data_IF_136516591138
#
_entry.id   IF_136516591138
#
_cell.length_a   1.000
_cell.length_b   1.000
_cell.length_c   1.000
_cell.angle_alpha   90.00
_cell.angle_beta   90.00
_cell.angle_gamma   90.00
#
_symmetry.space_group_name_H-M   'P 1'
#
loop_
_entity.id
_entity.type
_entity.pdbx_description
1 polymer ?
#
# COMPACT_ATOMS: atom_id res chain seq x y z
N UNK A 1 -1.26 0.85 18.16
CA UNK A 1 -2.50 0.29 18.71
C UNK A 1 -3.03 -0.65 19.02
N UNK A 2 -4.17 -1.46 19.50
CA UNK A 2 -4.17 -2.42 20.38
C UNK A 2 -4.54 -3.78 19.15
N UNK A 3 -5.25 -3.21 18.17
CA UNK A 3 -6.01 -3.85 16.87
C UNK A 3 -4.77 -4.49 16.59
N UNK A 4 -3.49 -4.30 16.23
CA UNK A 4 -2.53 -4.73 15.63
C UNK A 4 -1.93 -6.62 16.81
N UNK A 5 -1.71 -6.07 17.83
CA UNK A 5 -1.32 -7.48 19.09
C UNK A 5 -2.88 -8.25 18.60
N UNK A 6 -3.86 -7.87 18.47
CA UNK A 6 -5.09 -8.98 18.51
C UNK A 6 -4.52 -9.38 16.89
N UNK A 7 -4.30 -9.42 16.10
CA UNK A 7 -4.73 -9.89 14.76
C UNK A 7 -3.40 -10.90 14.80
N UNK A 8 -2.61 -10.66 15.52
CA UNK A 8 -1.32 -12.13 15.30
C UNK A 8 -1.25 -13.44 16.20
N UNK A 9 -2.48 -12.69 17.09
CA UNK A 9 -2.77 -14.63 17.76
C UNK A 9 -2.07 -14.76 19.38
N UNK A 10 -0.41 -14.25 19.02
CA UNK A 10 -0.02 -14.39 20.66
C UNK A 10 0.67 -13.23 21.34
N UNK A 11 0.58 -12.65 22.25
CA UNK A 11 0.94 -11.53 22.90
C UNK A 11 0.35 -10.35 23.19
N UNK A 12 0.89 -9.42 24.22
CA UNK A 12 0.03 -8.31 24.34
C UNK A 12 1.87 -7.40 24.12
N UNK A 13 1.88 -6.63 22.90
CA UNK A 13 3.55 -5.95 22.45
C UNK A 13 3.31 -4.50 23.61
N UNK A 14 3.29 -4.92 24.91
CA UNK A 14 3.07 -3.53 25.87
C UNK A 14 5.00 -3.28 25.63
N UNK A 15 5.57 -1.90 25.58
CA UNK A 15 7.01 -1.57 26.06
C UNK A 15 7.87 -1.48 24.38
N UNK A 16 7.40 -2.33 23.57
CA UNK A 16 8.25 -2.47 22.55
C UNK A 16 8.47 -1.19 21.83
N UNK A 17 9.89 -0.88 21.05
CA UNK A 17 10.30 0.24 20.21
C UNK A 17 9.89 -0.72 19.07
N UNK A 18 9.50 0.88 18.16
CA UNK A 18 8.71 0.23 16.54
C UNK A 18 9.95 -0.38 15.95
N UNK A 19 11.26 -0.64 16.00
CA UNK A 19 12.50 -1.35 15.81
C UNK A 19 12.59 -2.52 16.56
N UNK A 20 11.60 -2.58 17.46
CA UNK A 20 11.48 -3.76 17.93
C UNK A 20 10.45 -4.83 17.82
N UNK A 21 9.60 -4.54 17.46
CA UNK A 21 8.16 -5.14 16.43
C UNK A 21 8.62 -5.45 14.95
N UNK A 22 9.39 -4.72 14.44
CA UNK A 22 9.71 -5.15 13.22
C UNK A 22 10.92 -5.88 13.28
N UNK A 23 11.81 -5.98 13.61
CA UNK A 23 12.80 -7.04 14.51
C UNK A 23 12.38 -8.36 14.34
N UNK A 24 11.10 -8.14 15.59
CA UNK A 24 10.29 -9.44 15.72
C UNK A 24 9.49 -10.01 14.45
N UNK A 25 9.14 -9.42 14.03
CA UNK A 25 8.22 -9.42 12.55
C UNK A 25 9.29 -10.17 11.69
N UNK A 26 10.52 -9.27 11.08
CA UNK A 26 11.49 -9.71 10.30
C UNK A 26 11.94 -10.95 10.93
N UNK A 27 12.60 -11.09 12.26
CA UNK A 27 12.96 -12.61 12.46
C UNK A 27 12.06 -13.97 12.52
N UNK A 28 10.63 -13.35 12.65
CA UNK A 28 9.73 -14.68 12.34
C UNK A 28 9.78 -14.92 10.57
N UNK A 29 9.71 -14.19 9.45
CA UNK A 29 9.73 -14.02 8.45
C UNK A 29 11.44 -14.92 8.06
N UNK A 30 12.30 -14.40 8.50
CA UNK A 30 13.64 -14.96 8.26
C UNK A 30 13.71 -16.12 8.24
N UNK A 31 13.71 -16.99 9.59
CA UNK A 31 13.85 -18.49 10.49
C UNK A 31 12.48 -19.15 9.89
N UNK A 32 11.47 -18.60 9.20
CA UNK A 32 10.20 -20.23 9.49
C UNK A 32 9.85 -20.01 8.61
N UNK A 33 10.49 -20.10 7.27
CA UNK A 33 9.60 -20.57 5.77
C UNK A 33 9.42 -22.67 6.05
N UNK A 34 8.86 -22.89 7.05
CA UNK A 34 8.77 -24.19 7.41
C UNK A 34 7.23 -24.79 7.24
N UNK A 35 6.59 -25.43 6.74
CA UNK A 35 5.49 -25.55 6.56
C UNK A 35 4.34 -25.49 7.89
N UNK A 36 5.00 -25.58 8.73
CA UNK A 36 3.96 -25.57 10.30
C UNK A 36 3.73 -24.32 10.03
N UNK A 37 4.29 -23.38 9.94
CA UNK A 37 4.47 -21.89 10.22
C UNK A 37 4.09 -21.13 9.35
N UNK A 38 3.62 -21.64 8.16
CA UNK A 38 2.96 -20.91 6.92
C UNK A 38 2.13 -19.66 7.26
N UNK A 39 1.15 -20.03 7.84
CA UNK A 39 0.03 -19.16 8.50
C UNK A 39 0.36 -18.07 9.13
N UNK A 40 1.43 -18.26 10.39
CA UNK A 40 2.12 -17.36 11.03
C UNK A 40 2.33 -16.25 10.08
N UNK A 41 3.57 -16.84 9.43
CA UNK A 41 4.50 -16.23 8.09
C UNK A 41 3.08 -15.17 7.44
N UNK A 42 2.46 -16.29 6.98
CA UNK A 42 1.54 -14.95 6.04
C UNK A 42 0.43 -14.06 7.04
N UNK A 43 0.26 -14.36 7.98
CA UNK A 43 -0.29 -13.15 8.96
C UNK A 43 1.12 -11.74 8.92
N UNK A 44 2.16 -12.34 9.39
CA UNK A 44 3.65 -11.62 9.44
C UNK A 44 3.54 -10.73 8.19
N UNK A 45 3.16 -11.03 6.72
CA UNK A 45 3.57 -10.90 5.56
C UNK A 45 2.64 -9.30 5.37
N UNK A 46 1.09 -9.90 5.78
CA UNK A 46 0.35 -8.88 5.88
C UNK A 46 -0.07 -7.70 6.64
N UNK A 47 0.51 -7.88 7.69
CA UNK A 47 1.07 -7.09 9.13
C UNK A 47 2.35 -5.43 8.65
N UNK A 48 2.96 -6.60 7.86
CA UNK A 48 4.27 -5.99 7.33
C UNK A 48 3.86 -4.94 5.79
N UNK A 49 2.99 -5.72 5.08
CA UNK A 49 2.38 -4.82 4.00
C UNK A 49 1.66 -3.61 4.56
N UNK A 50 0.44 -3.48 5.45
CA UNK A 50 0.29 -2.59 6.18
C UNK A 50 1.00 -1.53 6.67
N UNK A 51 2.02 -2.51 7.44
CA UNK A 51 2.89 -1.26 7.73
C UNK A 51 3.68 -0.34 7.34
N UNK A 52 4.31 -0.96 5.73
CA UNK A 52 4.57 -0.31 4.38
C UNK A 52 4.01 1.00 4.15
N UNK A 53 2.86 0.77 4.35
CA UNK A 53 2.19 1.73 3.49
C UNK A 53 2.02 3.04 4.31
N UNK A 54 2.05 2.76 5.66
CA UNK A 54 1.17 3.97 6.77
C UNK A 54 2.74 4.36 7.49
N UNK A 55 3.73 4.14 7.65
CA UNK A 55 4.71 4.22 8.65
C UNK A 55 6.10 4.41 7.81
N UNK A 56 7.09 5.63 7.83
CA UNK A 56 8.04 5.56 7.45
C UNK A 56 9.10 4.94 8.24
N UNK A 57 9.87 4.35 7.55
CA UNK A 57 10.84 3.94 8.78
C UNK A 57 12.14 4.27 8.93
N UNK A 58 12.79 4.47 10.17
CA UNK A 58 14.03 5.31 10.30
C UNK A 58 15.45 5.47 9.35
N UNK A 59 15.76 6.34 9.11
CA UNK A 59 17.39 6.34 8.01
C UNK A 59 18.23 5.42 8.74
N UNK A 60 18.03 4.77 9.98
CA UNK A 60 19.35 3.51 10.32
C UNK A 60 18.41 2.17 10.31
N UNK A 61 17.02 2.34 9.94
CA UNK A 61 16.69 0.95 9.74
C UNK A 61 16.26 0.41 8.17
N UNK A 62 15.76 1.87 7.39
CA UNK A 62 15.62 1.93 6.02
C UNK A 62 16.48 0.76 5.01
N UNK A 63 17.76 0.86 5.13
CA UNK A 63 18.58 0.02 4.00
C UNK A 63 18.41 -1.35 4.43
N UNK A 64 18.15 -1.75 5.90
CA UNK A 64 18.14 -3.36 6.33
C UNK A 64 16.60 -3.66 5.50
N UNK A 65 15.57 -2.89 6.02
CA UNK A 65 14.16 -3.56 5.99
C UNK A 65 14.39 -3.31 3.98
N UNK A 66 15.18 -2.65 3.41
CA UNK A 66 14.77 -2.74 1.39
C UNK A 66 15.44 -3.64 1.07
N UNK A 67 16.61 -3.99 1.32
CA UNK A 67 17.56 -4.95 1.58
C UNK A 67 16.51 -6.50 1.64
N UNK A 68 15.92 -6.64 3.14
CA UNK A 68 15.27 -7.76 3.10
C UNK A 68 14.05 -8.06 2.36
N UNK A 69 13.52 -7.06 1.82
CA UNK A 69 12.29 -6.82 0.64
C UNK A 69 12.83 -7.53 -0.34
N UNK A 70 13.75 -7.07 -1.02
CA UNK A 70 14.59 -7.36 -2.44
C UNK A 70 14.63 -8.32 -2.32
N UNK A 71 15.24 -9.23 -1.14
CA UNK A 71 16.03 -10.81 -1.53
C UNK A 71 14.61 -11.22 -0.91
N UNK A 72 13.57 -11.15 -0.55
CA UNK A 72 12.63 -11.85 -0.08
C UNK A 72 11.90 -11.56 -1.99
N UNK A 73 11.68 -10.30 -2.57
CA UNK A 73 10.86 -10.57 -3.50
C UNK A 73 11.92 -10.95 -5.12
N UNK A 74 12.94 -11.52 -4.82
CA UNK A 74 13.91 -11.40 -6.11
C UNK A 74 13.63 -12.38 -6.97
N UNK A 75 13.08 -14.02 -6.12
CA UNK A 75 13.01 -14.71 -7.30
C UNK A 75 11.56 -15.38 -6.84
N UNK A 76 10.59 -15.66 -8.07
CA UNK A 76 9.31 -15.99 -8.18
C UNK A 76 9.29 -17.58 -7.42
N UNK A 77 9.73 -18.24 -7.42
CA UNK A 77 10.47 -19.27 -6.94
C UNK A 77 9.63 -19.34 -5.17
N UNK A 78 10.01 -18.36 -4.64
CA UNK A 78 10.35 -18.25 -3.17
C UNK A 78 8.73 -17.83 -3.06
N UNK A 79 8.70 -18.49 -1.54
CA UNK A 79 7.20 -18.49 -0.51
C UNK A 79 6.66 -16.71 -0.59
N UNK A 80 5.57 -16.74 -0.47
CA UNK A 80 5.62 -14.89 -0.55
C UNK A 80 5.87 -14.09 -0.92
N UNK A 81 6.79 -14.03 -2.17
CA UNK A 81 7.47 -13.46 -3.40
C UNK A 81 6.71 -12.15 -3.55
N UNK A 82 5.61 -12.49 -4.01
CA UNK A 82 4.40 -11.27 -4.20
C UNK A 82 4.02 -9.96 -3.17
N UNK A 83 3.80 -10.92 -2.17
CA UNK A 83 3.38 -9.87 -1.22
C UNK A 83 4.76 -9.22 -0.39
N UNK A 84 6.02 -9.92 -0.12
CA UNK A 84 7.60 -9.08 -0.23
C UNK A 84 7.44 -7.79 -1.14
N UNK A 85 7.40 -8.06 -2.41
CA UNK A 85 7.33 -7.55 -3.75
C UNK A 85 6.18 -5.89 -3.58
N UNK A 86 5.03 -6.14 -2.98
CA UNK A 86 3.93 -5.50 -2.49
C UNK A 86 4.42 -4.28 -1.54
N UNK A 87 5.37 -5.05 -0.78
CA UNK A 87 5.56 -4.59 0.59
C UNK A 87 6.70 -3.29 0.20
N UNK A 88 7.56 -3.90 -0.77
CA UNK A 88 9.00 -3.25 -1.06
C UNK A 88 8.41 -2.09 -1.58
N UNK A 89 7.66 -1.94 -3.06
CA UNK A 89 6.84 -0.78 -3.14
C UNK A 89 6.05 0.20 -2.66
N UNK A 90 5.02 -0.55 -1.90
CA UNK A 90 4.85 0.07 -0.35
C UNK A 90 5.39 1.08 -0.19
N UNK A 91 6.61 0.48 0.53
CA UNK A 91 7.71 1.70 1.94
C UNK A 91 8.67 2.01 0.28
N UNK A 92 9.14 2.23 -0.55
CA UNK A 92 9.22 3.06 -1.84
C UNK A 92 8.00 4.29 -2.08
N UNK A 93 7.13 3.75 -2.18
CA UNK A 93 5.84 5.12 -2.00
C UNK A 93 5.68 5.59 -1.07
N UNK A 94 5.44 5.15 0.77
CA UNK A 94 5.24 5.65 1.98
C UNK A 94 6.66 6.71 2.30
N UNK A 95 8.45 6.10 1.66
CA UNK A 95 9.33 7.14 1.81
C UNK A 95 9.04 8.28 1.30
N UNK A 96 8.62 7.78 -0.22
CA UNK A 96 8.58 9.19 -1.31
C UNK A 96 7.61 10.10 -0.97
N UNK A 97 6.34 9.96 -0.71
CA UNK A 97 5.04 10.86 -0.98
C UNK A 97 4.71 10.56 0.70
N UNK A 98 5.42 10.10 1.78
CA UNK A 98 4.38 10.19 2.67
C UNK A 98 3.53 8.84 2.89
N UNK A 99 3.07 8.20 4.05
CA UNK A 99 2.63 7.23 4.52
C UNK A 99 0.78 7.51 4.21
N UNK A 100 -0.01 6.96 4.03
CA UNK A 100 -1.86 6.79 4.20
C UNK A 100 -1.50 7.28 5.41
N UNK A 101 -2.74 8.21 5.22
CA UNK A 101 -3.53 9.02 6.24
C UNK A 101 -4.56 8.62 7.08
N UNK A 102 -5.38 7.45 6.08
CA UNK A 102 -6.72 7.10 6.86
C UNK A 102 -6.52 6.03 6.54
N UNK A 103 -6.97 5.04 8.11
CA UNK A 103 -7.08 4.06 8.45
C UNK A 103 -8.12 2.90 6.77
N UNK A 104 -7.90 1.78 6.42
CA UNK A 104 -8.35 0.74 6.04
C UNK A 104 -10.08 1.03 6.24
N UNK A 105 -10.81 0.90 5.09
CA UNK A 105 -12.00 0.79 5.25
C UNK A 105 -12.50 -0.96 6.05
N UNK A 106 -13.44 -1.37 6.35
CA UNK A 106 -13.73 -2.85 6.91
C UNK A 106 -13.41 -3.91 5.65
N UNK A 107 -14.06 -2.85 4.56
CA UNK A 107 -14.13 -3.75 2.83
C UNK A 107 -12.70 -4.09 2.60
N UNK A 108 -12.16 -2.75 2.91
CA UNK A 108 -10.55 -3.20 2.40
C UNK A 108 -9.87 -4.12 3.37
N UNK A 109 -9.87 -4.02 4.20
CA UNK A 109 -9.18 -4.52 5.13
C UNK A 109 -9.76 -6.32 5.42
N UNK A 110 -10.83 -6.74 4.86
CA UNK A 110 -11.32 -7.96 3.86
C UNK A 110 -10.60 -8.24 2.90
N UNK A 111 -10.70 -7.84 2.01
CA UNK A 111 -9.54 -7.61 1.09
C UNK A 111 -8.18 -8.07 0.95
N UNK A 112 -7.54 -7.66 1.77
CA UNK A 112 -6.20 -7.62 2.13
C UNK A 112 -5.88 -8.79 2.85
N UNK A 113 -7.33 -8.96 4.22
CA UNK A 113 -7.06 -10.18 4.65
C UNK A 113 -7.30 -11.70 3.63
N UNK A 114 -7.91 -11.46 2.76
CA UNK A 114 -8.01 -12.38 1.50
C UNK A 114 -6.99 -12.33 0.47
N UNK A 115 -5.76 -11.29 0.81
CA UNK A 115 -5.15 -11.80 -0.43
C UNK A 115 -4.78 -11.27 -1.47
N UNK A 116 -5.92 -9.62 -1.48
CA UNK A 116 -6.29 -8.92 -2.30
C UNK A 116 -5.34 -7.44 -2.18
N UNK A 117 -4.03 -7.17 -2.80
CA UNK A 117 -3.40 -5.97 -2.73
C UNK A 117 -4.14 -4.86 -3.44
N UNK A 118 -5.27 -5.17 -4.61
CA UNK A 118 -5.90 -4.21 -5.19
C UNK A 118 -7.26 -4.19 -5.39
N UNK A 119 -8.05 -3.05 -6.31
CA UNK A 119 -9.06 -2.84 -6.45
C UNK A 119 -9.42 -2.16 -7.88
N UNK A 120 -10.46 -3.04 -8.90
CA UNK A 120 -10.62 -2.06 -10.03
C UNK A 120 -11.37 -0.92 -9.54
N UNK A 121 -10.95 0.03 -9.87
CA UNK A 121 -11.93 1.05 -9.44
C UNK A 121 -12.53 2.14 -11.13
N UNK A 122 -13.46 2.48 -11.83
CA UNK A 122 -13.69 3.25 -12.31
C UNK A 122 -13.75 5.14 -12.34
N UNK A 123 -12.55 5.43 -13.02
CA UNK A 123 -12.07 6.51 -13.56
C UNK A 123 -13.80 7.28 -14.64
N UNK A 124 -13.72 8.42 -14.96
CA UNK A 124 -14.64 9.35 -15.38
C UNK A 124 -13.37 10.16 -16.12
N UNK A 125 -13.53 10.11 -17.32
CA UNK A 125 -12.58 10.81 -18.36
C UNK A 125 -13.88 12.60 -19.06
N UNK A 126 -13.29 13.06 -19.64
CA UNK A 126 -13.79 14.19 -20.07
C UNK A 126 -15.01 13.63 -21.43
N UNK A 127 -16.12 13.79 -21.80
CA UNK A 127 -16.99 13.19 -22.75
C UNK A 127 -17.47 11.93 -22.03
N UNK A 128 -17.56 11.58 -21.01
CA UNK A 128 -18.42 10.58 -20.43
C UNK A 128 -17.51 9.19 -20.63
N UNK A 129 -16.54 9.40 -21.44
CA UNK A 129 -15.26 7.88 -21.35
C UNK A 129 -15.04 7.32 -19.64
N UNK A 130 -16.07 6.04 -19.68
CA UNK A 130 -15.51 5.35 -18.42
C UNK A 130 -14.06 4.49 -18.78
N UNK A 131 -13.24 4.57 -17.76
CA UNK A 131 -12.12 3.61 -17.55
C UNK A 131 -12.11 2.87 -16.39
N UNK A 132 -11.67 1.89 -15.98
CA UNK A 132 -11.51 1.00 -15.09
C UNK A 132 -10.12 0.75 -14.66
N UNK A 133 -9.24 0.69 -14.01
CA UNK A 133 -7.53 1.06 -13.61
C UNK A 133 -7.64 0.10 -12.16
N UNK A 134 -6.50 -0.37 -12.00
CA UNK A 134 -6.32 -0.88 -10.50
C UNK A 134 -5.24 -0.13 -9.84
N UNK A 135 -6.12 0.14 -9.04
CA UNK A 135 -5.64 0.77 -7.88
C UNK A 135 -5.34 -0.01 -6.70
N UNK A 136 -3.83 0.64 -6.09
CA UNK A 136 -3.32 -0.10 -4.91
C UNK A 136 -3.40 0.47 -3.82
N UNK A 137 -3.26 -0.18 -2.99
CA UNK A 137 -3.10 0.41 -1.10
C UNK A 137 -2.51 1.87 -1.04
N UNK A 138 -1.17 1.81 -2.04
CA UNK A 138 -0.41 2.63 -1.66
C UNK A 138 -0.35 3.87 -3.16
N UNK A 139 -1.09 3.49 -4.00
CA UNK A 139 -1.62 4.47 -5.27
C UNK A 139 -1.50 5.89 -4.64
N UNK A 140 -0.64 6.52 -5.33
CA UNK A 140 -1.07 8.03 -5.56
C UNK A 140 -1.90 8.64 -6.32
N UNK A 141 -2.08 10.10 -6.85
CA UNK A 141 -2.92 10.37 -7.69
C UNK A 141 -1.90 10.50 -8.92
N UNK A 142 -0.88 10.61 -8.67
CA UNK A 142 0.08 10.67 -9.90
C UNK A 142 0.02 9.37 -10.89
N UNK A 143 0.06 7.77 -9.65
CA UNK A 143 0.33 7.04 -10.42
C UNK A 143 -1.00 6.89 -11.79
N UNK A 144 -2.15 7.27 -10.54
CA UNK A 144 -3.48 6.83 -11.63
C UNK A 144 -3.07 8.02 -13.25
N UNK A 145 -2.60 9.10 -12.41
CA UNK A 145 -2.64 10.55 -13.96
C UNK A 145 -1.61 9.85 -14.89
N UNK A 146 -0.67 8.91 -14.65
CA UNK A 146 0.39 8.60 -15.42
C UNK A 146 -0.39 7.26 -16.12
N UNK A 147 -1.36 6.53 -15.44
CA UNK A 147 -1.57 5.26 -16.38
C UNK A 147 -2.80 5.78 -17.28
N UNK A 148 -3.37 6.96 -17.17
CA UNK A 148 -4.49 7.38 -17.77
C UNK A 148 -3.89 7.91 -19.04
N UNK A 149 -2.70 8.67 -18.67
CA UNK A 149 -2.22 9.38 -20.07
C UNK A 149 -1.46 8.32 -20.74
N UNK A 150 -0.70 7.52 -20.65
CA UNK A 150 -0.04 6.22 -20.81
C UNK A 150 -0.93 5.77 -21.84
N UNK A 151 -2.23 5.58 -21.01
CA UNK A 151 -3.31 4.52 -22.23
C UNK A 151 -4.01 5.52 -23.09
N UNK A 152 -3.87 6.97 -22.96
CA UNK A 152 -4.19 7.79 -24.10
C UNK A 152 -2.86 8.38 -25.42
N UNK A 153 -1.44 7.86 -24.86
CA UNK A 153 -0.67 7.83 -26.00
C UNK A 153 0.13 9.36 -25.41
N UNK A 154 -0.02 10.11 -24.04
CA UNK A 154 0.46 10.86 -23.85
C UNK A 154 1.44 10.89 -22.79
N UNK A 155 2.68 10.43 -23.34
CA UNK A 155 4.06 9.82 -22.16
C UNK A 155 4.65 11.19 -22.03
N UNK A 156 4.47 12.58 -22.53
CA UNK A 156 5.39 13.48 -21.85
C UNK A 156 5.29 14.14 -20.61
N UNK A 157 6.46 13.77 -20.20
CA UNK A 157 6.31 14.85 -18.42
C UNK A 157 5.22 15.77 -18.05
N UNK A 158 5.27 16.96 -19.35
CA UNK A 158 4.37 17.76 -18.97
C UNK A 158 3.14 17.53 -19.20
N UNK A 159 2.84 16.65 -19.99
CA UNK A 159 1.20 15.76 -19.63
C UNK A 159 0.49 15.87 -18.28
N UNK A 160 1.26 14.95 -17.77
CA UNK A 160 0.89 15.06 -16.13
C UNK A 160 0.60 15.64 -15.42
N UNK A 161 0.85 17.11 -15.63
CA UNK A 161 1.07 18.28 -14.57
C UNK A 161 -0.64 19.06 -14.96
N UNK A 162 -0.98 18.87 -16.28
CA UNK A 162 -2.38 18.99 -17.16
C UNK A 162 -3.68 18.37 -16.88
N UNK A 163 -3.40 17.48 -15.92
CA UNK A 163 -4.53 16.39 -15.42
C UNK A 163 -4.50 16.74 -13.79
N UNK A 164 -5.66 16.63 -13.29
CA UNK A 164 -6.08 16.39 -11.79
C UNK A 164 -7.55 15.46 -11.58
N UNK A 165 -7.90 14.81 -10.92
CA UNK A 165 -8.26 14.00 -9.80
C UNK A 165 -8.95 14.68 -8.97
N UNK A 166 -10.52 14.63 -9.41
CA UNK A 166 -12.06 14.95 -8.39
C UNK A 166 -12.42 13.48 -8.28
N UNK A 167 -12.80 13.76 -6.92
CA UNK A 167 -14.06 12.75 -6.40
C UNK A 167 -14.97 13.20 -6.55
N UNK A 168 -15.97 12.43 -7.21
CA UNK A 168 -17.79 12.91 -7.47
C UNK A 168 -18.39 11.94 -6.44
N UNK A 169 -19.16 12.91 -5.43
CA UNK A 169 -20.17 11.67 -4.71
C UNK A 169 -21.18 12.12 -4.60
N UNK A 170 -22.22 11.29 -4.56
CA UNK A 170 -23.85 11.22 -5.16
C UNK A 170 -24.42 12.42 -4.68
N UNK A 171 -24.31 13.30 -3.90
CA UNK A 171 -24.83 14.91 -3.46
C UNK A 171 -24.46 15.94 -4.84
N UNK A 172 -23.90 15.41 -5.71
CA UNK A 172 -24.01 16.45 -7.12
C UNK A 172 -22.86 17.37 -6.38
N UNK A 173 -22.25 17.95 -5.07
CA UNK A 173 -21.33 18.74 -4.82
C UNK A 173 -19.78 17.97 -4.91
N UNK A 174 -19.12 18.34 -5.94
CA UNK A 174 -17.63 18.41 -6.16
C UNK A 174 -17.06 18.80 -4.97
N UNK A 175 -16.90 18.50 -4.31
CA UNK A 175 -15.48 18.38 -3.36
C UNK A 175 -14.18 18.92 -4.12
N UNK A 176 -13.78 20.04 -4.30
CA UNK A 176 -12.65 20.52 -4.77
C UNK A 176 -11.40 20.27 -3.70
N UNK A 177 -10.90 18.77 -3.94
CA UNK A 177 -9.35 18.26 -3.27
C UNK A 177 -8.47 18.45 -4.59
N UNK A 178 -8.48 19.86 -4.70
CA UNK A 178 -7.33 20.35 -6.08
C UNK A 178 -5.86 19.77 -4.90
N UNK A 179 -5.46 18.56 -5.70
CA UNK A 179 -4.43 18.97 -5.12
C UNK A 179 -3.16 19.19 -6.12
N UNK A 180 -2.51 20.19 -6.12
CA UNK A 180 -0.95 20.49 -6.31
C UNK A 180 0.07 20.16 -5.07
N UNK A 181 0.33 19.32 -5.74
CA UNK A 181 1.77 18.80 -4.68
C UNK A 181 1.86 18.31 -3.43
N UNK A 182 1.64 16.67 -3.38
CA UNK A 182 1.49 15.85 -2.03
C UNK A 182 0.31 15.82 -1.16
N UNK A 183 0.25 14.75 -1.38
CA UNK A 183 -0.77 13.96 -0.60
C UNK A 183 -1.97 13.89 0.21
N UNK A 184 -2.90 12.87 -0.22
CA UNK A 184 -4.13 12.23 -0.41
C UNK A 184 -5.31 13.04 0.10
N UNK A 185 -6.19 12.76 -0.93
CA UNK A 185 -7.59 12.40 -0.24
C UNK A 185 -8.26 11.61 -1.54
N UNK A 186 -8.63 10.36 -1.29
CA UNK A 186 -9.57 9.96 -1.83
C UNK A 186 -10.21 9.36 -1.05
N UNK A 187 -11.30 9.71 -1.01
CA UNK A 187 -13.07 9.19 -0.11
C UNK A 187 -13.16 7.70 -0.69
N UNK A 188 -12.52 6.58 0.47
CA UNK A 188 -12.49 5.40 0.02
C UNK A 188 -14.19 5.27 0.35
N UNK A 189 -15.36 4.45 -0.41
CA UNK A 189 -16.23 4.44 -0.53
C UNK A 189 -17.07 4.30 0.82
N UNK A 190 -18.15 4.85 0.99
CA UNK A 190 -19.38 4.35 1.59
C UNK A 190 -19.02 2.72 2.04
#
# INVERSE_FOLDING_TARGET
SPAVMKFMGDHPLRGQTELDSVCTILRCLHVHPHPSHRDSCQKGWRLLYILAAYYKCSEVLRPFLLSFLQDASRHPELPFHGIAKACELNLHKTLQFGGRRLFPSSTELRAMVAGRSAKRQLFLLPGGIERHLKIKTCSVALDVIEELCCEMGLQHPEAFEEYILFVVTDRGCCQEDAVHGGCCAWKMLS
#
